data_IF_941253382868
#
_entry.id   IF_941253382868
#
_cell.length_a   1.000
_cell.length_b   1.000
_cell.length_c   1.000
_cell.angle_alpha   90.00
_cell.angle_beta   90.00
_cell.angle_gamma   90.00
#
_symmetry.space_group_name_H-M   'P 1'
#
loop_
_entity.id
_entity.type
_entity.pdbx_description
1 polymer ?
#
# COMPACT_ATOMS: atom_id res chain seq x y z
N UNK A 1 -18.63 52.06 30.84
CA UNK A 1 -18.45 51.57 32.00
C UNK A 1 -19.91 50.93 31.41
N UNK A 2 -20.87 50.75 31.49
CA UNK A 2 -22.12 49.89 30.93
C UNK A 2 -22.21 49.52 29.61
N UNK A 3 -21.30 49.50 28.53
CA UNK A 3 -21.15 49.83 27.37
C UNK A 3 -19.98 48.75 27.14
N UNK A 4 -18.74 48.96 28.03
CA UNK A 4 -17.44 48.35 27.86
C UNK A 4 -17.84 46.56 28.63
N UNK A 5 -18.72 46.68 29.79
CA UNK A 5 -19.59 45.16 30.21
C UNK A 5 -19.95 44.72 28.87
N UNK A 6 -21.02 45.82 28.44
CA UNK A 6 -21.77 44.58 27.25
C UNK A 6 -21.10 44.10 26.06
N UNK A 7 -20.33 44.91 25.65
CA UNK A 7 -19.09 45.04 24.83
C UNK A 7 -18.35 43.45 25.21
N UNK A 8 -17.72 44.07 26.35
CA UNK A 8 -16.94 42.16 26.72
C UNK A 8 -17.83 40.94 26.72
N UNK A 9 -19.32 41.12 27.16
CA UNK A 9 -20.09 39.87 27.19
C UNK A 9 -20.05 39.55 25.88
N UNK A 10 -20.42 40.44 24.94
CA UNK A 10 -20.69 39.86 23.22
C UNK A 10 -19.58 38.94 22.73
N UNK A 11 -18.19 39.65 23.24
CA UNK A 11 -17.07 38.88 22.32
C UNK A 11 -16.87 37.67 23.32
N UNK A 12 -16.92 37.82 24.32
CA UNK A 12 -16.54 36.16 25.31
C UNK A 12 -17.77 35.15 25.18
N UNK A 13 -19.18 35.57 24.69
CA UNK A 13 -19.95 34.79 23.76
C UNK A 13 -19.73 34.00 22.53
N UNK A 14 -18.88 35.20 21.71
CA UNK A 14 -18.69 34.87 20.60
C UNK A 14 -17.77 33.89 20.24
N UNK A 15 -16.29 34.15 21.32
CA UNK A 15 -15.56 33.22 21.67
C UNK A 15 -15.46 32.02 21.91
N UNK A 16 -16.84 31.95 22.87
CA UNK A 16 -16.82 30.25 23.54
C UNK A 16 -17.69 29.86 22.24
N UNK A 17 -18.41 30.68 21.37
CA UNK A 17 -19.65 29.66 20.42
C UNK A 17 -17.91 29.53 19.52
N UNK A 18 -17.05 30.22 19.11
CA UNK A 18 -16.17 29.58 18.14
C UNK A 18 -14.94 28.27 18.85
N UNK A 19 -15.00 28.68 19.86
CA UNK A 19 -14.31 27.20 20.60
C UNK A 19 -15.19 25.91 20.45
N UNK A 20 -16.46 26.31 20.39
CA UNK A 20 -16.95 24.84 21.01
C UNK A 20 -17.43 24.27 19.47
N UNK A 21 -17.33 25.04 18.44
CA UNK A 21 -17.46 25.02 16.54
C UNK A 21 -16.20 24.25 16.44
N UNK A 22 -14.95 24.68 17.20
CA UNK A 22 -13.20 24.23 17.29
C UNK A 22 -13.56 22.89 17.20
N UNK A 23 -14.04 22.92 18.94
CA UNK A 23 -13.95 21.25 19.50
C UNK A 23 -14.65 20.35 18.56
N UNK A 24 -16.21 20.59 17.70
CA UNK A 24 -16.81 19.80 17.26
C UNK A 24 -16.17 19.14 15.82
N UNK A 25 -15.34 20.36 14.80
CA UNK A 25 -14.73 20.49 14.07
C UNK A 25 -13.32 19.70 14.50
N UNK A 26 -12.51 19.56 15.46
CA UNK A 26 -11.60 18.24 16.06
C UNK A 26 -12.51 17.07 16.17
N UNK A 27 -13.09 17.00 17.16
CA UNK A 27 -13.98 15.45 16.81
C UNK A 27 -14.03 14.79 15.52
N UNK A 28 -15.00 15.61 14.97
CA UNK A 28 -14.87 15.31 13.34
C UNK A 28 -13.82 14.89 12.18
N UNK A 29 -12.77 16.14 12.57
CA UNK A 29 -11.62 15.39 12.07
C UNK A 29 -10.89 14.15 12.29
N UNK A 30 -11.41 13.75 14.04
CA UNK A 30 -10.82 12.22 14.65
C UNK A 30 -11.14 11.24 13.82
N UNK A 31 -13.13 10.97 13.67
CA UNK A 31 -13.58 10.39 13.23
C UNK A 31 -13.66 9.61 11.85
N UNK A 32 -13.77 11.22 11.06
CA UNK A 32 -12.91 10.77 9.28
C UNK A 32 -11.83 10.20 9.29
N UNK A 33 -10.52 10.58 9.98
CA UNK A 33 -9.72 9.88 10.31
C UNK A 33 -8.89 8.75 10.63
N UNK A 34 -10.27 8.48 11.60
CA UNK A 34 -10.68 6.48 12.45
C UNK A 34 -11.01 5.95 11.11
N UNK A 35 -12.14 6.58 10.47
CA UNK A 35 -12.88 5.86 9.08
C UNK A 35 -12.36 5.20 8.47
N UNK A 36 -11.58 6.46 7.84
CA UNK A 36 -10.31 6.68 6.62
C UNK A 36 -8.65 5.09 7.64
N UNK A 37 -8.86 4.98 8.62
CA UNK A 37 -7.90 4.39 8.61
C UNK A 37 -8.22 2.75 8.76
N UNK A 38 -9.75 2.85 9.12
CA UNK A 38 -10.58 1.52 9.56
C UNK A 38 -10.52 0.47 8.13
N UNK A 39 -11.01 1.83 6.78
CA UNK A 39 -11.22 1.02 5.45
C UNK A 39 -10.28 0.95 4.81
N UNK A 40 -9.39 1.98 4.94
CA UNK A 40 -7.89 1.95 4.08
C UNK A 40 -7.76 0.50 3.35
N UNK A 41 -7.58 -0.54 3.98
CA UNK A 41 -6.95 -1.84 3.50
C UNK A 41 -8.30 -2.40 3.08
N UNK A 42 -9.61 -2.29 3.05
CA UNK A 42 -10.96 -2.80 2.71
C UNK A 42 -10.90 -2.17 1.24
N UNK A 43 -10.35 -0.70 0.78
CA UNK A 43 -10.69 0.08 -0.35
C UNK A 43 -9.47 -0.32 -1.13
N UNK A 44 -8.27 -0.80 -0.57
CA UNK A 44 -7.23 -1.04 -1.39
C UNK A 44 -7.21 -2.30 -1.77
N UNK A 45 -8.51 -3.47 -1.30
CA UNK A 45 -8.45 -4.91 -1.96
C UNK A 45 -9.36 -4.82 -2.81
N UNK A 46 -10.64 -3.64 -2.65
CA UNK A 46 -11.29 -4.00 -3.71
C UNK A 46 -10.91 -3.32 -4.87
N UNK A 47 -10.03 -2.06 -4.65
CA UNK A 47 -9.51 -1.38 -5.89
C UNK A 47 -8.60 -2.38 -6.77
N UNK A 48 -7.54 -3.50 -5.80
CA UNK A 48 -6.82 -4.20 -6.54
C UNK A 48 -7.76 -4.95 -6.92
N UNK A 49 -8.30 -5.72 -6.36
CA UNK A 49 -9.53 -6.82 -7.10
C UNK A 49 -9.81 -6.33 -8.35
N UNK A 50 -10.55 -5.33 -8.34
CA UNK A 50 -11.26 -4.60 -9.52
C UNK A 50 -10.12 -4.71 -10.48
N UNK A 51 -8.84 -4.34 -10.56
CA UNK A 51 -7.86 -4.28 -11.65
C UNK A 51 -7.55 -5.40 -11.90
N UNK A 52 -7.37 -6.36 -11.19
CA UNK A 52 -7.14 -7.55 -11.18
C UNK A 52 -6.95 -8.25 -12.36
N UNK A 53 -7.70 -8.45 -12.95
CA UNK A 53 -7.88 -8.70 -14.81
C UNK A 53 -6.78 -8.04 -15.66
N UNK A 54 -5.98 -6.77 -15.36
CA UNK A 54 -5.31 -6.21 -15.98
C UNK A 54 -3.88 -7.54 -15.77
N UNK A 55 -3.52 -7.60 -14.85
CA UNK A 55 -2.48 -8.37 -14.06
C UNK A 55 -2.32 -9.96 -14.49
N UNK A 56 -4.11 -10.43 -14.50
CA UNK A 56 -4.07 -11.99 -14.53
C UNK A 56 -3.59 -12.87 -15.86
N UNK A 57 -2.97 -11.78 -17.27
CA UNK A 57 -2.20 -12.80 -17.91
C UNK A 57 -0.69 -12.79 -17.60
N UNK A 58 -0.54 -12.14 -17.10
CA UNK A 58 1.02 -12.19 -16.56
C UNK A 58 1.35 -13.01 -14.98
N UNK A 59 0.56 -13.01 -14.42
CA UNK A 59 0.07 -14.12 -13.65
C UNK A 59 0.02 -15.68 -13.99
N UNK A 60 -0.69 -15.67 -14.76
CA UNK A 60 -0.86 -17.17 -15.21
C UNK A 60 0.23 -17.33 -16.45
N UNK A 61 0.78 -16.49 -17.40
CA UNK A 61 1.80 -16.79 -17.89
C UNK A 61 3.14 -17.10 -16.89
N UNK A 62 3.21 -16.40 -15.96
CA UNK A 62 4.65 -16.57 -15.09
C UNK A 62 3.96 -18.47 -14.49
N UNK A 63 3.17 -18.83 -13.95
CA UNK A 63 2.66 -20.21 -13.83
C UNK A 63 2.96 -21.36 -14.63
N UNK A 64 2.47 -20.84 -15.63
CA UNK A 64 2.68 -21.48 -16.80
C UNK A 64 4.15 -21.96 -17.49
N UNK A 65 5.12 -20.89 -16.68
CA UNK A 65 6.48 -20.88 -17.17
C UNK A 65 6.88 -21.79 -16.26
N UNK A 66 6.60 -21.47 -15.14
CA UNK A 66 6.74 -21.95 -13.71
C UNK A 66 6.79 -23.71 -13.92
N UNK A 67 5.34 -24.36 -14.52
CA UNK A 67 5.20 -25.41 -14.91
C UNK A 67 6.14 -26.32 -16.04
N UNK A 68 6.02 -25.27 -16.94
CA UNK A 68 7.41 -25.59 -18.02
C UNK A 68 8.56 -26.01 -17.98
N UNK A 69 8.97 -25.00 -16.66
CA UNK A 69 10.59 -25.40 -16.04
C UNK A 69 10.30 -26.58 -15.43
N UNK A 70 9.33 -26.96 -14.58
CA UNK A 70 9.39 -28.34 -14.16
C UNK A 70 9.38 -29.68 -14.90
N UNK A 71 8.69 -29.55 -15.96
CA UNK A 71 8.96 -30.82 -16.92
C UNK A 71 10.00 -30.59 -17.67
N UNK A 72 10.99 -29.77 -17.85
CA UNK A 72 12.13 -29.60 -18.56
C UNK A 72 13.18 -30.52 -17.56
N UNK A 73 12.89 -30.06 -16.06
CA UNK A 73 13.89 -30.42 -15.07
C UNK A 73 13.61 -32.12 -14.99
N UNK A 74 12.64 -32.44 -14.93
CA UNK A 74 11.94 -33.81 -15.03
C UNK A 74 12.48 -34.43 -16.26
N UNK A 75 12.35 -34.25 -17.74
CA UNK A 75 13.38 -34.66 -18.79
C UNK A 75 15.06 -34.24 -18.67
N UNK A 76 15.13 -33.41 -18.03
CA UNK A 76 16.59 -33.59 -17.79
C UNK A 76 17.49 -35.15 -17.06
N UNK A 77 16.64 -34.76 -15.72
CA UNK A 77 16.35 -36.17 -14.63
C UNK A 77 16.30 -37.66 -14.99
N UNK A 78 15.16 -37.65 -16.18
CA UNK A 78 14.89 -38.92 -16.88
C UNK A 78 16.12 -38.60 -18.15
N UNK A 79 16.66 -37.91 -18.67
CA UNK A 79 17.76 -38.38 -19.66
C UNK A 79 19.31 -38.93 -19.12
N UNK A 80 19.42 -38.06 -17.77
CA UNK A 80 20.69 -38.58 -16.77
C UNK A 80 20.59 -40.49 -16.19
N UNK A 81 18.52 -40.70 -16.19
CA UNK A 81 18.91 -41.91 -15.09
C UNK A 81 19.17 -43.30 -16.60
N UNK A 82 18.89 -42.90 -17.90
CA UNK A 82 18.77 -43.42 -19.19
C UNK A 82 20.52 -43.79 -19.25
N UNK A 83 20.82 -42.59 -19.50
CA UNK A 83 22.55 -42.14 -19.28
C UNK A 83 23.11 -43.75 -18.31
N UNK A 84 22.72 -43.70 -16.86
CA UNK A 84 23.11 -44.42 -16.07
C UNK A 84 22.90 -46.18 -16.00
N UNK A 85 21.71 -46.05 -16.91
CA UNK A 85 21.32 -47.67 -17.05
C UNK A 85 22.00 -48.49 -18.58
N UNK A 86 22.07 -47.23 -19.31
CA UNK A 86 22.91 -47.52 -20.14
C UNK A 86 24.17 -47.52 -20.07
N UNK A 87 25.20 -47.25 -18.80
CA UNK A 87 26.42 -47.58 -18.44
C UNK A 87 26.22 -48.60 -17.77
N UNK A 88 25.70 -48.92 -16.82
CA UNK A 88 25.16 -50.40 -16.00
C UNK A 88 24.79 -51.54 -16.98
N UNK A 89 24.53 -51.35 -18.13
CA UNK A 89 24.02 -52.57 -18.88
C UNK A 89 25.45 -53.49 -19.33
N UNK A 90 25.93 -54.61 -18.64
CA UNK A 90 26.43 -55.35 -18.35
C UNK A 90 26.60 -56.13 -20.05
N UNK A 91 25.57 -56.30 -20.78
CA UNK A 91 25.49 -56.78 -22.29
C UNK A 91 25.72 -55.96 -22.80
N UNK A 92 25.61 -54.78 -23.01
CA UNK A 92 26.30 -53.45 -24.04
C UNK A 92 27.73 -53.54 -23.80
N UNK A 93 28.46 -53.29 -22.63
CA UNK A 93 29.64 -53.08 -22.43
C UNK A 93 30.29 -54.27 -22.85
N UNK A 94 29.99 -55.18 -23.26
CA UNK A 94 30.51 -56.17 -23.84
C UNK A 94 30.97 -56.53 -25.31
N UNK A 95 29.79 -56.29 -25.92
CA UNK A 95 30.18 -55.40 -27.27
C UNK A 95 31.49 -54.85 -28.06
N UNK A 96 31.96 -55.28 -29.12
CA UNK A 96 32.72 -54.96 -29.64
C UNK A 96 32.79 -52.85 -30.46
N UNK A 97 30.94 -52.63 -30.42
CA UNK A 97 31.07 -51.65 -31.15
C UNK A 97 30.26 -50.26 -29.52
N UNK A 98 30.51 -51.28 -28.39
CA UNK A 98 30.32 -50.71 -27.55
C UNK A 98 31.09 -48.88 -27.28
N UNK A 99 32.39 -48.71 -27.16
CA UNK A 99 33.06 -47.32 -27.67
C UNK A 99 32.29 -46.93 -28.62
N UNK A 100 32.24 -46.88 -29.69
CA UNK A 100 31.59 -45.72 -30.67
C UNK A 100 30.07 -45.31 -30.06
N UNK A 101 29.39 -46.35 -29.65
CA UNK A 101 27.72 -46.44 -29.36
C UNK A 101 27.99 -45.23 -27.92
N UNK A 102 29.03 -45.60 -27.09
CA UNK A 102 29.57 -44.81 -26.06
C UNK A 102 29.75 -43.20 -26.23
N UNK A 103 30.36 -42.84 -27.51
CA UNK A 103 30.72 -41.69 -28.01
C UNK A 103 29.48 -40.92 -28.43
N UNK A 104 28.84 -41.62 -29.34
CA UNK A 104 27.42 -41.55 -29.71
C UNK A 104 26.47 -40.62 -28.84
N UNK A 105 26.43 -41.48 -28.43
CA UNK A 105 25.18 -41.12 -26.86
C UNK A 105 25.51 -40.38 -25.87
N UNK A 106 26.61 -40.13 -25.44
CA UNK A 106 27.22 -39.09 -24.82
C UNK A 106 27.28 -37.86 -25.23
N UNK A 107 27.22 -37.72 -26.42
CA UNK A 107 27.75 -36.41 -27.29
C UNK A 107 25.92 -36.24 -27.44
N UNK A 108 25.58 -37.18 -28.05
CA UNK A 108 23.60 -36.99 -28.31
C UNK A 108 23.08 -36.11 -26.33
N UNK A 109 23.30 -36.90 -25.75
CA UNK A 109 22.65 -36.30 -24.39
C UNK A 109 23.61 -34.80 -23.77
N UNK A 110 24.91 -34.79 -24.08
CA UNK A 110 25.19 -33.76 -23.51
C UNK A 110 24.70 -32.55 -24.14
N UNK A 111 24.35 -32.63 -25.96
CA UNK A 111 23.56 -31.83 -26.52
C UNK A 111 22.35 -31.42 -26.04
N UNK A 112 21.67 -32.72 -25.84
CA UNK A 112 20.13 -32.81 -25.49
C UNK A 112 19.69 -31.92 -23.90
N UNK A 113 20.79 -31.74 -23.40
CA UNK A 113 20.74 -31.35 -21.68
C UNK A 113 21.10 -30.37 -21.99
N UNK A 114 22.06 -29.85 -22.85
CA UNK A 114 22.47 -28.34 -23.04
C UNK A 114 21.15 -27.32 -23.54
N UNK A 115 20.87 -28.22 -24.48
CA UNK A 115 19.03 -27.42 -25.10
C UNK A 115 17.99 -27.10 -24.05
N UNK A 116 18.03 -28.69 -23.20
CA UNK A 116 17.26 -28.19 -21.85
C UNK A 116 17.63 -27.38 -21.40
N UNK A 117 18.79 -27.48 -20.79
CA UNK A 117 19.43 -26.15 -19.68
C UNK A 117 19.00 -24.63 -20.29
N UNK A 118 19.01 -24.47 -21.59
CA UNK A 118 19.01 -22.92 -22.26
C UNK A 118 17.69 -22.93 -22.16
N UNK A 119 16.56 -23.17 -22.49
CA UNK A 119 15.08 -23.74 -22.56
C UNK A 119 14.98 -23.18 -21.14
N UNK A 120 15.51 -23.79 -20.01
CA UNK A 120 15.31 -22.98 -19.03
C UNK A 120 15.72 -22.10 -18.49
N UNK A 121 16.69 -21.63 -18.98
CA UNK A 121 17.54 -20.56 -18.81
C UNK A 121 16.57 -19.54 -19.31
N UNK A 122 15.97 -19.32 -20.42
CA UNK A 122 15.54 -18.29 -21.53
C UNK A 122 14.12 -18.31 -20.66
N UNK A 123 13.49 -19.79 -20.15
CA UNK A 123 12.17 -19.02 -19.40
C UNK A 123 12.43 -18.64 -18.05
N UNK A 124 13.64 -18.31 -17.48
CA UNK A 124 13.75 -18.41 -15.90
C UNK A 124 13.85 -16.79 -16.35
N UNK A 125 14.55 -15.91 -17.43
CA UNK A 125 14.74 -14.80 -17.88
C UNK A 125 13.38 -14.18 -17.89
N UNK A 126 12.44 -14.80 -18.80
CA UNK A 126 10.74 -14.18 -19.15
C UNK A 126 10.27 -14.64 -17.86
N UNK A 127 10.26 -15.14 -17.21
CA UNK A 127 9.98 -15.39 -15.71
C UNK A 127 10.75 -13.98 -14.73
N UNK A 128 11.74 -13.50 -14.73
CA UNK A 128 12.21 -12.55 -14.30
C UNK A 128 11.66 -11.25 -14.77
N UNK A 129 11.26 -10.56 -16.12
CA UNK A 129 11.15 -9.49 -16.73
C UNK A 129 9.99 -9.77 -15.96
N UNK A 130 8.73 -10.85 -16.15
CA UNK A 130 7.07 -10.91 -15.38
C UNK A 130 7.41 -10.13 -14.33
N UNK A 131 8.07 -10.68 -13.24
CA UNK A 131 8.29 -10.46 -12.02
C UNK A 131 8.51 -9.11 -11.45
N UNK A 132 9.40 -8.39 -12.78
CA UNK A 132 9.58 -6.89 -12.45
C UNK A 132 8.49 -6.27 -12.83
N UNK A 133 7.78 -6.59 -14.04
CA UNK A 133 6.10 -6.35 -14.36
C UNK A 133 5.27 -6.04 -13.73
N UNK A 134 5.15 -6.88 -12.64
CA UNK A 134 4.14 -7.55 -11.66
C UNK A 134 4.46 -6.38 -10.38
N UNK A 135 5.73 -5.94 -10.37
CA UNK A 135 6.31 -5.28 -8.97
C UNK A 135 6.04 -3.43 -9.57
N UNK A 136 6.12 -3.60 -10.44
CA UNK A 136 5.80 -1.97 -11.51
C UNK A 136 3.70 -1.88 -11.10
N UNK A 137 3.41 -3.09 -11.71
CA UNK A 137 1.58 -3.38 -11.56
C UNK A 137 1.37 -2.83 -10.07
N UNK A 138 1.73 -3.53 -8.99
CA UNK A 138 1.74 -3.42 -7.74
C UNK A 138 2.15 -2.03 -7.09
N UNK A 139 3.08 -1.12 -7.93
CA UNK A 139 3.37 -0.33 -7.58
C UNK A 139 2.18 1.24 -7.86
N UNK A 140 2.35 1.14 -9.62
CA UNK A 140 0.95 1.81 -9.93
C UNK A 140 -0.58 1.72 -9.54
N UNK A 141 -0.69 0.64 -9.45
CA UNK A 141 -2.18 0.43 -8.69
C UNK A 141 -2.43 1.26 -7.11
N UNK A 142 -0.79 0.91 -6.31
CA UNK A 142 -0.95 1.63 -5.48
C UNK A 142 -1.24 2.72 -5.29
N UNK A 143 -0.62 3.38 -6.42
CA UNK A 143 -0.48 5.07 -6.29
C UNK A 143 -1.65 5.43 -6.91
N UNK A 144 -2.52 4.88 -8.02
CA UNK A 144 -3.80 5.22 -8.55
C UNK A 144 -5.20 4.73 -7.36
N UNK A 145 -4.56 3.83 -6.49
CA UNK A 145 -5.79 3.66 -4.96
C UNK A 145 -5.74 4.45 -4.17
N UNK A 146 -4.22 5.27 -3.77
CA UNK A 146 -4.46 6.33 -3.10
C UNK A 146 -4.92 7.44 -3.56
N UNK A 147 -5.03 8.02 -5.20
CA UNK A 147 -5.34 8.87 -5.73
C UNK A 147 -7.37 8.81 -5.75
N UNK A 148 -7.45 7.44 -5.75
CA UNK A 148 -8.67 7.50 -5.75
C UNK A 148 -9.43 7.72 -4.45
N UNK A 149 -9.11 7.17 -3.17
CA UNK A 149 -8.86 7.68 -1.90
C UNK A 149 -9.14 9.37 -2.31
N UNK A 150 -8.20 10.03 -2.25
CA UNK A 150 -8.40 10.91 -2.24
C UNK A 150 -9.33 12.21 -2.89
N UNK A 151 -10.14 11.40 -4.05
CA UNK A 151 -10.57 11.82 -4.64
C UNK A 151 -12.37 11.65 -4.18
N UNK A 152 -12.22 10.62 -3.29
CA UNK A 152 -13.44 10.17 -2.98
C UNK A 152 -14.53 11.62 -1.39
N UNK A 153 -15.37 11.22 -1.50
CA UNK A 153 -16.03 12.19 -0.55
C UNK A 153 -15.41 11.76 0.85
N UNK A 154 -15.31 11.17 1.53
CA UNK A 154 -14.51 11.00 3.02
C UNK A 154 -13.31 12.46 2.90
N UNK A 155 -12.84 11.89 2.10
CA UNK A 155 -11.21 12.53 1.94
C UNK A 155 -11.68 14.30 1.82
N UNK A 156 -12.67 14.49 0.99
CA UNK A 156 -12.86 15.84 0.20
C UNK A 156 -13.70 16.58 1.77
N UNK A 157 -14.34 15.77 2.38
CA UNK A 157 -15.17 16.03 3.64
C UNK A 157 -13.99 16.46 5.04
N UNK A 158 -13.12 16.10 4.70
CA UNK A 158 -12.08 15.53 5.70
C UNK A 158 -11.01 17.38 5.49
N UNK A 159 -10.67 17.40 3.65
CA UNK A 159 -10.10 18.63 3.53
C UNK A 159 -11.10 20.17 3.74
N UNK A 160 -12.56 19.64 3.72
CA UNK A 160 -13.25 20.59 4.55
C UNK A 160 -13.24 21.08 5.89
N UNK A 161 -13.10 20.03 6.61
CA UNK A 161 -12.98 20.10 8.17
C UNK A 161 -11.73 20.62 8.30
N UNK A 162 -10.49 20.50 7.83
CA UNK A 162 -8.93 21.44 7.84
C UNK A 162 -9.47 22.54 7.61
N UNK A 163 -10.02 23.03 6.37
CA UNK A 163 -10.25 24.56 6.39
C UNK A 163 -10.84 25.36 7.42
N UNK A 164 -11.92 24.95 8.02
CA UNK A 164 -12.94 25.20 8.66
C UNK A 164 -12.42 25.46 9.84
N UNK A 165 -11.41 23.94 10.43
CA UNK A 165 -10.14 24.64 11.67
C UNK A 165 -9.24 25.85 11.51
N UNK A 166 -8.87 25.59 10.33
CA UNK A 166 -8.02 26.99 9.95
C UNK A 166 -8.53 28.20 10.27
N UNK A 167 -9.72 28.30 9.54
CA UNK A 167 -10.73 29.89 10.01
C UNK A 167 -10.99 29.71 11.21
N UNK A 168 -11.64 29.33 11.81
CA UNK A 168 -11.53 29.04 12.90
C UNK A 168 -10.68 29.49 14.17
N UNK A 169 -9.45 28.75 14.32
CA UNK A 169 -8.36 28.75 14.71
C UNK A 169 -7.97 30.71 14.28
N UNK A 170 -8.12 31.07 13.13
CA UNK A 170 -7.24 32.53 12.95
C UNK A 170 -8.07 33.64 13.62
N UNK A 171 -9.50 33.41 13.56
CA UNK A 171 -10.43 34.07 14.25
C UNK A 171 -10.53 34.20 15.80
N UNK A 172 -10.13 32.98 16.45
CA UNK A 172 -9.84 32.64 17.98
C UNK A 172 -8.66 33.47 18.05
N UNK A 173 -7.27 33.31 17.08
CA UNK A 173 -6.26 34.39 17.28
C UNK A 173 -6.21 35.79 17.46
N UNK A 174 -7.71 35.99 16.68
CA UNK A 174 -7.77 37.28 16.58
C UNK A 174 -8.93 38.13 18.18
N UNK A 175 -9.72 37.03 18.11
CA UNK A 175 -10.51 37.48 19.28
C UNK A 175 -9.92 37.44 20.91
N UNK A 176 -9.53 35.98 21.10
CA UNK A 176 -8.83 35.63 22.40
C UNK A 176 -8.16 36.94 23.50
N UNK A 177 -7.39 37.67 22.06
CA UNK A 177 -6.46 38.79 22.80
C UNK A 177 -6.83 40.02 23.26
N UNK A 178 -8.08 39.99 22.48
CA UNK A 178 -9.10 41.77 22.21
C UNK A 178 -9.83 41.08 23.63
N UNK A 179 -10.06 40.09 24.82
CA UNK A 179 -11.07 39.73 26.08
C UNK A 179 -10.38 40.77 27.46
N UNK A 180 -10.96 41.20 27.90
CA UNK A 180 -10.00 42.06 28.84
C UNK A 180 -10.28 41.09 30.23
N UNK A 181 -9.31 40.56 30.74
CA UNK A 181 -8.91 39.77 31.87
C UNK A 181 -8.60 38.77 31.75
N UNK A 182 -8.64 38.04 29.99
CA UNK A 182 -8.27 36.78 30.04
C UNK A 182 -6.75 37.02 29.65
N UNK A 183 -5.99 37.01 30.55
CA UNK A 183 -4.65 36.70 30.03
C UNK A 183 -4.00 35.56 29.83
N UNK A 184 -3.38 35.68 28.77
CA UNK A 184 -2.84 34.49 27.84
C UNK A 184 -3.56 33.56 27.69
N UNK A 185 -3.74 32.69 27.48
CA UNK A 185 -4.28 31.19 27.57
C UNK A 185 -4.01 30.85 26.04
N UNK A 186 -3.03 30.17 26.14
CA UNK A 186 -2.29 29.32 24.95
C UNK A 186 -3.30 28.26 24.52
N UNK A 187 -4.06 28.67 23.23
CA UNK A 187 -5.20 27.54 23.01
C UNK A 187 -4.02 25.94 22.82
N UNK A 188 -4.55 25.22 23.77
CA UNK A 188 -4.38 23.74 23.79
C UNK A 188 -5.38 23.20 22.87
N UNK A 189 -4.49 22.97 21.35
CA UNK A 189 -5.45 21.81 20.58
C UNK A 189 -5.96 20.49 21.52
N UNK A 190 -4.98 19.61 22.35
CA UNK A 190 -5.00 18.25 22.47
C UNK A 190 -5.78 18.33 24.23
N UNK A 191 -6.26 19.45 24.28
CA UNK A 191 -6.99 19.42 25.55
C UNK A 191 -8.18 20.75 25.55
N UNK A 192 -8.95 20.07 23.92
CA UNK A 192 -9.81 21.78 24.02
C UNK A 192 -10.97 21.84 24.77
N UNK A 193 -11.32 20.89 25.52
CA UNK A 193 -12.53 20.70 26.70
C UNK A 193 -12.18 21.57 27.93
N UNK A 194 -11.25 21.35 28.26
CA UNK A 194 -10.19 22.23 29.33
C UNK A 194 -9.66 23.51 28.98
N UNK A 195 -9.43 23.68 28.22
CA UNK A 195 -9.64 25.42 27.80
C UNK A 195 -11.12 25.73 27.91
N UNK A 196 -12.04 24.95 27.49
CA UNK A 196 -13.23 25.70 27.19
C UNK A 196 -13.72 25.85 28.63
N UNK A 197 -13.50 24.98 29.38
CA UNK A 197 -14.14 25.26 30.98
C UNK A 197 -13.42 26.39 31.79
N UNK A 198 -11.83 25.99 31.65
CA UNK A 198 -11.03 27.40 31.82
C UNK A 198 -11.72 29.12 32.18
N UNK A 199 -11.86 28.97 30.17
CA UNK A 199 -12.44 30.32 29.83
C UNK A 199 -13.85 30.28 30.22
N UNK A 200 -14.84 29.57 30.35
CA UNK A 200 -16.00 29.73 30.81
C UNK A 200 -16.03 30.07 32.53
N UNK A 201 -15.17 29.50 33.07
CA UNK A 201 -14.77 29.96 34.47
C UNK A 201 -14.21 31.05 34.66
N UNK A 202 -13.48 32.08 33.66
CA UNK A 202 -12.60 33.21 33.79
C UNK A 202 -13.80 34.08 33.38
N UNK A 203 -14.72 33.78 32.50
CA UNK A 203 -15.16 34.79 31.50
C UNK A 203 -16.78 34.75 32.20
N UNK A 204 -16.78 33.96 33.31
CA UNK A 204 -18.36 34.00 34.44
C UNK A 204 -19.38 33.71 33.35
N UNK A 205 -19.07 32.79 32.25
CA UNK A 205 -20.02 32.00 31.82
C UNK A 205 -20.38 31.11 32.07
#
# INVERSE_FOLDING_TARGET
>A
MMRDLKQKCERSELALELLLELQEVLKGLSEIALDMEKNSNTFYKEYFNNNLHLVQSDIDNYTSNNGKIKKLKLEVTALVNDWFSFKKDTKETKKLTFPIKLYLTKKHLKNKIKELNESISNTNIENRFIKEKLISWEHELGIECIKAMKSGEDFSHYEKLLRLKKELMDELKYILPTIPGVCPLELDLQNIDRFIEEFKSRCQL
#
